data_IF_930732072801
#
_entry.id   IF_930732072801
#
_cell.length_a   1.000
_cell.length_b   1.000
_cell.length_c   1.000
_cell.angle_alpha   90.00
_cell.angle_beta   90.00
_cell.angle_gamma   90.00
#
_symmetry.space_group_name_H-M   'P 1'
#
loop_
_entity.id
_entity.type
_entity.pdbx_description
1 polymer ?
#
# COMPACT_ATOMS: atom_id res chain seq x y z
N UNK A 1 23.81 24.56 16.96
CA UNK A 1 22.59 23.72 16.67
C UNK A 1 22.73 22.05 16.49
N UNK A 2 22.18 21.35 17.32
CA UNK A 2 21.62 20.59 17.95
C UNK A 2 21.53 19.39 18.76
N UNK A 3 22.70 18.86 18.68
CA UNK A 3 22.35 17.12 18.54
C UNK A 3 21.71 16.87 19.56
N UNK A 4 21.83 16.94 20.48
CA UNK A 4 20.55 16.44 21.77
C UNK A 4 19.30 16.51 21.95
N UNK A 5 18.83 17.05 21.04
CA UNK A 5 16.85 17.62 20.75
C UNK A 5 16.52 16.73 19.68
N UNK A 6 17.26 15.75 19.29
CA UNK A 6 16.91 14.84 18.20
C UNK A 6 16.95 13.29 18.26
N UNK A 7 17.79 13.22 19.31
CA UNK A 7 18.14 11.24 19.88
C UNK A 7 17.03 10.44 20.77
N UNK A 8 15.58 11.24 20.95
CA UNK A 8 14.27 11.25 21.72
C UNK A 8 13.41 10.63 21.35
N UNK A 9 12.48 10.22 21.51
CA UNK A 9 11.43 9.51 21.21
C UNK A 9 10.53 10.59 20.87
N UNK A 10 10.45 11.94 21.73
CA UNK A 10 9.72 13.20 21.44
C UNK A 10 10.14 13.62 20.20
N UNK A 11 11.30 13.58 19.27
CA UNK A 11 11.28 14.54 18.02
C UNK A 11 10.65 13.57 17.42
N UNK A 12 11.11 12.23 17.09
CA UNK A 12 9.93 11.59 16.11
C UNK A 12 8.35 11.74 16.69
N UNK A 13 7.72 11.85 17.59
CA UNK A 13 6.54 11.87 17.60
C UNK A 13 6.03 13.63 17.03
N UNK A 14 6.95 14.64 17.34
CA UNK A 14 7.00 16.13 16.63
C UNK A 14 7.27 16.00 14.80
N UNK A 15 7.85 15.42 14.65
CA UNK A 15 7.86 14.96 12.97
C UNK A 15 6.56 14.54 12.46
N UNK A 16 5.67 13.11 13.12
CA UNK A 16 4.78 12.68 12.96
C UNK A 16 3.53 13.80 13.38
N UNK A 17 3.69 14.38 14.36
CA UNK A 17 2.59 15.57 14.09
C UNK A 17 2.33 16.75 13.07
N UNK A 18 3.64 16.99 12.99
CA UNK A 18 3.46 18.03 11.44
C UNK A 18 3.29 17.17 10.17
N UNK A 19 3.53 15.84 10.35
CA UNK A 19 3.08 15.06 8.73
C UNK A 19 1.43 15.16 8.79
N UNK A 20 0.96 14.39 10.26
CA UNK A 20 -0.21 14.26 10.41
C UNK A 20 -1.42 15.34 10.42
N UNK A 21 -0.66 16.55 11.00
CA UNK A 21 -0.90 17.90 10.66
C UNK A 21 -1.92 18.25 9.36
N UNK A 22 -0.61 18.30 8.53
CA UNK A 22 -0.62 18.79 7.05
C UNK A 22 -1.53 17.61 6.35
N UNK A 23 -2.15 16.35 6.73
CA UNK A 23 -2.85 15.72 6.13
C UNK A 23 -3.99 16.10 6.29
N UNK A 24 -3.87 16.42 7.98
CA UNK A 24 -5.72 16.82 8.32
C UNK A 24 -5.85 17.67 8.03
N UNK A 25 -5.41 18.79 7.67
CA UNK A 25 -5.57 20.48 7.36
C UNK A 25 -5.70 20.28 5.53
N UNK A 26 -5.26 19.80 5.01
CA UNK A 26 -5.64 19.44 3.38
C UNK A 26 -7.35 19.01 3.30
N UNK A 27 -7.68 17.36 4.43
CA UNK A 27 -8.77 17.34 4.73
C UNK A 27 -9.49 18.07 4.90
N UNK A 28 -9.47 18.54 6.14
CA UNK A 28 -10.63 19.66 6.56
C UNK A 28 -11.05 20.87 5.82
N UNK A 29 -9.48 21.85 5.09
CA UNK A 29 -9.68 22.85 4.39
C UNK A 29 -10.62 22.51 3.30
N UNK A 30 -9.88 21.33 2.21
CA UNK A 30 -10.64 21.12 0.96
C UNK A 30 -11.71 20.32 0.35
N UNK A 31 -11.80 19.33 1.46
CA UNK A 31 -12.67 18.14 0.94
C UNK A 31 -14.25 19.12 1.49
N UNK A 32 -14.93 19.82 2.45
CA UNK A 32 -16.07 20.66 2.22
C UNK A 32 -16.22 21.67 1.22
N UNK A 33 -15.08 22.49 0.20
CA UNK A 33 -14.62 22.74 -0.62
C UNK A 33 -15.29 22.40 -2.10
N UNK A 34 -14.76 20.71 -2.05
CA UNK A 34 -14.99 20.37 -3.10
C UNK A 34 -15.52 18.78 -2.93
N UNK A 35 -16.80 18.52 -2.26
CA UNK A 35 -17.14 17.32 -1.98
C UNK A 35 -16.86 16.19 -2.78
N UNK A 36 -17.15 16.14 -3.86
CA UNK A 36 -16.44 15.15 -5.15
C UNK A 36 -15.20 14.38 -4.86
N UNK A 37 -13.88 15.15 -4.49
CA UNK A 37 -12.43 15.32 -4.48
C UNK A 37 -12.62 14.53 -2.89
N UNK A 38 -11.50 12.99 -3.95
CA UNK A 38 -10.87 12.30 -2.72
C UNK A 38 -9.76 12.82 -2.37
N UNK A 39 -9.28 12.76 -1.03
CA UNK A 39 -7.87 12.76 -0.47
C UNK A 39 -7.29 11.53 -0.17
N UNK A 40 -6.17 11.08 -0.83
CA UNK A 40 -5.67 9.57 -1.13
C UNK A 40 -4.40 9.76 -0.78
N UNK A 41 -3.52 8.86 -0.20
CA UNK A 41 -2.19 9.21 0.40
C UNK A 41 -1.20 7.52 -0.28
N UNK A 42 -0.61 7.70 -0.94
CA UNK A 42 0.55 6.34 -1.11
C UNK A 42 1.20 6.75 0.09
N UNK A 43 1.38 5.40 1.07
CA UNK A 43 1.77 5.26 1.81
C UNK A 43 3.47 3.71 2.26
N UNK A 44 3.87 3.92 3.21
CA UNK A 44 5.05 2.61 3.51
C UNK A 44 4.14 1.61 3.48
N UNK A 45 4.75 0.99 2.52
CA UNK A 45 4.21 -1.14 3.20
C UNK A 45 3.80 -1.25 3.99
N UNK A 46 4.85 -1.25 5.42
CA UNK A 46 4.70 -1.94 6.79
C UNK A 46 4.85 -0.71 7.55
N UNK A 47 3.52 -0.30 7.93
CA UNK A 47 2.91 0.91 8.80
C UNK A 47 4.18 0.80 9.96
N UNK A 48 3.86 -0.54 11.02
CA UNK A 48 4.73 -1.51 11.84
C UNK A 48 4.72 -2.32 11.42
N UNK A 49 5.83 -3.70 12.46
CA UNK A 49 6.31 -4.70 12.71
C UNK A 49 5.43 -5.33 13.61
N UNK A 50 4.78 -6.46 13.14
CA UNK A 50 3.88 -7.75 14.00
C UNK A 50 4.80 -8.97 14.06
N UNK A 51 5.63 -9.00 15.09
CA UNK A 51 6.34 -10.50 15.65
C UNK A 51 5.58 -11.60 15.09
N UNK A 52 4.55 -11.88 14.92
CA UNK A 52 3.62 -12.69 14.51
C UNK A 52 3.30 -12.95 13.44
N UNK A 53 3.81 -12.03 12.40
CA UNK A 53 3.97 -12.05 10.71
C UNK A 53 5.45 -13.32 10.54
N UNK A 54 6.35 -13.27 11.03
CA UNK A 54 7.40 -13.68 11.32
C UNK A 54 8.68 -13.21 9.86
N UNK A 55 8.41 -11.96 9.61
CA UNK A 55 9.54 -11.50 8.67
C UNK A 55 10.11 -11.30 8.76
N UNK A 56 11.31 -11.67 7.66
CA UNK A 56 13.35 -11.30 8.10
C UNK A 56 13.50 -10.30 7.72
N UNK A 57 14.40 -10.23 8.55
CA UNK A 57 15.32 -8.58 8.41
C UNK A 57 14.86 -7.39 9.31
N UNK A 58 15.67 -6.14 8.99
CA UNK A 58 15.26 -5.36 9.82
C UNK A 58 14.69 -4.40 8.72
N UNK A 59 13.22 -4.24 8.85
CA UNK A 59 12.17 -3.56 8.30
C UNK A 59 12.01 -2.40 8.77
N UNK A 60 11.96 -1.28 7.34
CA UNK A 60 11.56 -0.35 7.70
C UNK A 60 9.83 0.41 7.70
N UNK A 61 9.86 0.87 8.86
CA UNK A 61 8.26 1.37 9.78
C UNK A 61 7.60 2.34 8.67
N UNK A 62 6.95 2.63 8.61
CA UNK A 62 6.05 3.80 7.64
C UNK A 62 6.21 5.24 9.35
N UNK A 63 5.36 4.38 10.40
CA UNK A 63 5.49 5.48 11.39
C UNK A 63 6.55 5.63 11.88
N UNK A 64 7.80 4.22 12.23
CA UNK A 64 9.09 4.84 13.01
C UNK A 64 9.88 5.34 12.28
N UNK A 65 10.62 4.78 11.03
CA UNK A 65 11.48 5.53 10.29
C UNK A 65 10.89 6.29 9.39
N UNK A 66 9.61 6.37 8.92
CA UNK A 66 9.20 8.03 8.09
C UNK A 66 8.22 8.66 8.76
N UNK A 67 7.99 8.21 9.64
CA UNK A 67 6.77 9.59 10.31
C UNK A 67 5.59 9.49 9.63
N UNK A 68 5.07 8.54 9.25
CA UNK A 68 4.15 8.49 7.83
C UNK A 68 3.20 7.46 8.78
N UNK A 69 2.37 8.09 10.11
CA UNK A 69 1.02 7.55 10.75
C UNK A 69 0.06 6.93 10.08
N UNK A 70 0.32 6.30 8.71
CA UNK A 70 -1.19 5.98 7.97
C UNK A 70 -2.44 5.55 8.36
N UNK A 71 -2.11 4.81 9.58
CA UNK A 71 -3.41 4.17 10.27
C UNK A 71 -4.02 5.09 11.16
N UNK A 72 -3.10 6.04 12.22
CA UNK A 72 -3.85 7.53 12.81
C UNK A 72 -4.37 8.56 11.51
N UNK A 73 -4.55 8.91 10.51
CA UNK A 73 -5.33 8.93 9.26
C UNK A 73 -6.41 8.39 8.93
N UNK A 74 -6.67 7.10 9.19
CA UNK A 74 -7.85 6.43 8.86
C UNK A 74 -8.48 6.49 10.29
N UNK A 75 -7.76 6.38 11.19
CA UNK A 75 -9.02 6.15 12.58
C UNK A 75 -9.41 7.57 13.02
N UNK A 76 -8.83 8.82 12.28
CA UNK A 76 -9.06 10.07 12.84
C UNK A 76 -10.07 10.60 11.52
N UNK A 77 -10.33 9.94 10.83
CA UNK A 77 -11.04 10.40 9.53
C UNK A 77 -10.54 11.38 8.41
N UNK A 78 -9.21 11.51 8.86
CA UNK A 78 -8.67 12.47 8.13
C UNK A 78 -8.25 12.47 6.58
N UNK A 79 -8.17 11.26 6.37
CA UNK A 79 -8.45 10.92 4.80
C UNK A 79 -9.07 9.92 4.25
N UNK A 80 -9.47 9.94 2.64
CA UNK A 80 -10.61 8.71 1.83
C UNK A 80 -10.12 7.30 1.97
N UNK A 81 -8.94 7.41 1.59
CA UNK A 81 -8.09 6.23 0.99
C UNK A 81 -6.81 6.26 1.41
N UNK A 82 -6.01 5.12 1.65
CA UNK A 82 -4.51 5.05 1.51
C UNK A 82 -4.16 3.72 0.84
N UNK A 83 -3.44 3.79 -0.10
CA UNK A 83 -2.14 3.08 -0.67
C UNK A 83 -1.22 2.70 -0.69
N UNK A 84 -1.32 1.82 0.32
CA UNK A 84 0.32 1.22 0.48
C UNK A 84 1.07 0.63 -0.45
N UNK A 85 2.49 0.59 -0.36
CA UNK A 85 3.16 0.41 -1.65
C UNK A 85 3.78 -1.02 -1.70
N UNK A 86 2.69 -1.88 -1.46
CA UNK A 86 3.46 -3.48 -1.05
C UNK A 86 4.51 -4.17 -2.61
N UNK A 87 5.45 -3.51 -3.09
CA UNK A 87 6.21 -3.96 -3.90
C UNK A 87 7.70 -3.81 -3.70
N UNK A 88 8.57 -4.17 -4.17
CA UNK A 88 9.68 -3.44 -4.65
C UNK A 88 10.16 -2.31 -5.56
N UNK A 89 11.24 -1.55 -4.94
CA UNK A 89 11.53 -0.45 -5.94
C UNK A 89 12.66 -0.88 -7.14
N UNK A 90 13.20 -1.49 -6.92
CA UNK A 90 14.55 -1.79 -8.08
C UNK A 90 14.16 -3.23 -8.87
N UNK A 91 13.63 -4.27 -8.46
CA UNK A 91 13.78 -5.50 -9.57
C UNK A 91 13.16 -6.31 -8.61
N UNK A 92 12.51 -7.64 -9.30
CA UNK A 92 11.53 -8.68 -9.10
C UNK A 92 12.68 -9.62 -9.40
N UNK A 93 12.33 -11.05 -8.65
CA UNK A 93 13.51 -11.79 -8.53
C UNK A 93 12.91 -12.90 -10.07
N UNK A 94 13.85 -13.67 -10.37
CA UNK A 94 13.75 -14.59 -11.29
C UNK A 94 12.69 -15.74 -11.58
N UNK A 95 12.20 -15.96 -12.68
CA UNK A 95 11.18 -16.61 -13.37
C UNK A 95 11.69 -18.17 -13.99
N UNK A 96 10.83 -19.43 -13.26
CA UNK A 96 10.71 -20.24 -13.41
C UNK A 96 10.91 -20.40 -15.26
N UNK A 97 10.85 -21.74 -15.75
CA UNK A 97 10.69 -21.89 -17.25
C UNK A 97 9.81 -21.77 -17.62
N UNK A 98 8.85 -21.59 -17.12
CA UNK A 98 7.12 -21.33 -17.22
C UNK A 98 6.25 -20.28 -17.14
N UNK A 99 7.95 -19.84 -16.91
CA UNK A 99 7.49 -18.24 -16.31
C UNK A 99 6.73 -17.72 -15.27
N UNK A 100 6.59 -18.11 -14.20
CA UNK A 100 6.30 -18.10 -12.34
C UNK A 100 7.28 -17.53 -12.17
N UNK A 101 6.85 -16.87 -11.39
CA UNK A 101 7.47 -15.96 -10.00
C UNK A 101 8.29 -16.53 -9.23
N UNK A 102 9.03 -17.49 -9.13
CA UNK A 102 9.67 -18.03 -8.03
C UNK A 102 10.56 -17.20 -6.49
N UNK A 103 8.48 -17.71 -5.75
CA UNK A 103 9.03 -17.47 -4.18
C UNK A 103 9.80 -17.54 -3.66
N UNK A 104 11.07 -17.10 -3.34
CA UNK A 104 11.53 -18.03 -2.21
C UNK A 104 11.61 -17.05 -0.56
N UNK A 105 10.74 -18.26 0.01
CA UNK A 105 10.39 -17.68 1.76
C UNK A 105 11.82 -17.45 2.35
N UNK A 106 13.40 -18.01 2.12
CA UNK A 106 14.33 -18.03 2.92
C UNK A 106 14.17 -16.43 3.81
N UNK A 107 14.58 -16.09 4.74
CA UNK A 107 14.94 -14.86 5.53
C UNK A 107 16.09 -14.27 4.84
N UNK A 108 16.69 -14.63 4.52
CA UNK A 108 18.25 -14.30 3.52
C UNK A 108 17.54 -14.16 2.15
N UNK A 109 16.71 -14.44 1.51
CA UNK A 109 16.24 -14.36 0.21
C UNK A 109 16.24 -12.68 0.02
N UNK A 110 16.64 -12.15 -1.52
CA UNK A 110 16.21 -11.03 -1.64
C UNK A 110 14.41 -10.89 -2.25
N UNK A 111 13.60 -12.11 -2.46
CA UNK A 111 12.37 -11.68 -2.70
C UNK A 111 11.72 -11.51 -1.26
N UNK A 112 11.22 -10.28 -1.10
CA UNK A 112 10.89 -9.50 0.08
C UNK A 112 9.11 -10.02 -0.18
N UNK A 113 8.73 -9.89 -1.49
CA UNK A 113 7.66 -9.31 -1.71
C UNK A 113 6.67 -10.19 -2.29
N UNK A 114 6.89 -11.43 -1.44
CA UNK A 114 6.30 -12.89 -2.01
C UNK A 114 4.56 -12.86 -1.78
N UNK A 115 4.07 -13.45 -2.08
CA UNK A 115 2.81 -13.18 -2.26
C UNK A 115 1.72 -13.41 -0.75
N UNK A 116 2.41 -14.49 0.02
CA UNK A 116 1.83 -14.74 1.37
C UNK A 116 2.09 -13.14 2.05
N UNK A 117 3.64 -12.46 1.93
CA UNK A 117 3.72 -11.02 2.81
C UNK A 117 2.97 -10.33 2.19
N UNK A 118 3.05 -10.03 0.88
CA UNK A 118 1.64 -9.12 0.25
C UNK A 118 0.88 -9.21 1.04
N UNK A 119 -0.12 -10.35 0.79
CA UNK A 119 -1.27 -10.64 1.70
C UNK A 119 -1.49 -10.40 3.12
N UNK A 120 -0.53 -10.50 3.67
CA UNK A 120 -0.57 -10.40 5.45
C UNK A 120 -0.55 -8.76 5.55
N UNK A 121 -0.38 -8.46 4.53
CA UNK A 121 0.20 -6.42 4.70
C UNK A 121 -1.16 -6.11 4.51
N UNK A 122 -1.67 -6.68 2.94
CA UNK A 122 -3.24 -5.86 2.81
C UNK A 122 -4.04 -6.09 3.79
N UNK A 123 -4.19 -7.47 4.71
CA UNK A 123 -4.88 -7.89 5.70
C UNK A 123 -4.83 -6.94 6.82
N UNK A 124 -3.27 -6.47 7.48
CA UNK A 124 -3.40 -5.62 8.66
C UNK A 124 -3.60 -4.39 8.29
N UNK A 125 -4.09 -4.15 6.88
CA UNK A 125 -4.47 -2.14 6.47
C UNK A 125 -5.76 -2.51 6.33
N UNK A 126 -6.61 -3.88 6.37
CA UNK A 126 -8.19 -3.72 5.42
C UNK A 126 -8.42 -3.86 7.48
N UNK A 127 -8.05 -4.44 7.46
CA UNK A 127 -8.36 -4.69 9.61
C UNK A 127 -8.05 -3.24 10.43
N UNK A 128 -7.21 -2.28 9.59
CA UNK A 128 -7.20 -1.01 10.48
C UNK A 128 -8.11 -0.10 9.40
N UNK A 129 -8.81 -0.48 8.47
CA UNK A 129 -9.53 0.69 7.79
C UNK A 129 -10.23 1.46 8.05
N UNK A 130 -10.81 1.75 9.36
CA UNK A 130 -11.48 2.63 9.78
C UNK A 130 -12.73 2.95 8.79
N UNK A 131 -13.49 1.86 8.42
CA UNK A 131 -14.59 2.64 7.66
C UNK A 131 -13.93 3.00 6.02
N UNK A 132 -12.83 3.81 5.91
CA UNK A 132 -12.38 4.41 4.81
C UNK A 132 -11.79 3.70 3.82
N UNK A 133 -11.44 4.10 2.47
CA UNK A 133 -10.37 2.55 1.76
C UNK A 133 -9.29 2.23 1.50
N UNK A 134 -8.61 0.82 1.77
CA UNK A 134 -7.61 0.72 1.32
C UNK A 134 -7.51 0.30 0.02
N UNK A 135 -6.71 0.52 -0.95
CA UNK A 135 -6.27 0.73 -2.06
C UNK A 135 -4.81 0.14 -2.52
N UNK A 136 -4.40 -1.41 -1.72
CA UNK A 136 -3.10 -2.13 -1.84
C UNK A 136 -2.52 -1.61 -3.41
N UNK A 137 -0.88 -1.84 -2.93
CA UNK A 137 -0.32 -1.34 -4.26
C UNK A 137 -0.14 -3.09 -4.65
N UNK A 138 0.29 -3.41 -6.15
CA UNK A 138 0.85 -4.10 -6.92
C UNK A 138 1.80 -3.67 -7.84
N UNK A 139 2.68 -4.29 -7.94
CA UNK A 139 3.65 -3.44 -9.02
C UNK A 139 3.40 -3.94 -10.10
N UNK A 140 4.13 -3.80 -11.14
CA UNK A 140 3.69 -4.74 -12.75
C UNK A 140 5.33 -5.37 -13.36
N UNK A 141 5.88 -5.94 -12.46
CA UNK A 141 7.48 -5.95 -13.07
C UNK A 141 7.21 -7.35 -12.91
N UNK A 142 6.73 -7.90 -12.21
CA UNK A 142 6.51 -9.97 -12.46
C UNK A 142 7.38 -10.29 -13.54
N UNK A 143 7.43 -11.76 -13.05
CA UNK A 143 7.49 -12.50 -14.62
C UNK A 143 6.54 -12.64 -15.58
N UNK A 144 4.83 -12.59 -15.11
CA UNK A 144 3.88 -13.09 -15.71
C UNK A 144 2.90 -12.26 -15.19
N UNK A 145 1.57 -12.08 -16.14
CA UNK A 145 0.14 -11.50 -15.17
C UNK A 145 -0.24 -12.33 -14.19
N UNK A 146 0.00 -13.55 -14.11
CA UNK A 146 -0.41 -14.08 -13.32
C UNK A 146 -0.33 -14.07 -11.94
N UNK A 147 0.91 -13.34 -11.74
CA UNK A 147 1.50 -12.79 -10.37
C UNK A 147 0.27 -11.51 -9.76
N UNK A 148 0.30 -10.79 -10.88
CA UNK A 148 -1.39 -9.70 -10.60
C UNK A 148 -2.01 -9.93 -10.63
N UNK A 149 -2.35 -11.06 -11.23
CA UNK A 149 -4.32 -11.46 -11.65
C UNK A 149 -4.36 -11.98 -9.81
N UNK A 150 -3.31 -12.83 -8.94
CA UNK A 150 -3.65 -13.30 -8.29
C UNK A 150 -3.71 -12.62 -7.03
N UNK A 151 -2.64 -11.41 -7.41
CA UNK A 151 -2.84 -10.20 -5.93
C UNK A 151 -4.30 -9.78 -5.92
N UNK A 152 -4.69 -9.18 -7.56
CA UNK A 152 -5.96 -8.37 -7.56
C UNK A 152 -7.27 -9.18 -6.65
N UNK A 153 -6.66 -10.67 -6.92
CA UNK A 153 -8.00 -11.95 -6.30
C UNK A 153 -8.38 -11.66 -4.79
N UNK A 154 -6.50 -12.09 -4.41
CA UNK A 154 -6.42 -11.85 -2.84
C UNK A 154 -6.92 -10.61 -2.30
N UNK A 155 -6.42 -9.46 -3.00
CA UNK A 155 -7.25 -7.99 -2.68
C UNK A 155 -8.59 -7.84 -2.15
N UNK A 156 -9.22 -8.69 -3.60
CA UNK A 156 -11.07 -8.75 -3.55
C UNK A 156 -11.34 -9.16 -2.38
N UNK A 157 -10.43 -10.65 -1.86
CA UNK A 157 -10.64 -11.72 -1.25
C UNK A 157 -11.03 -11.17 0.16
N UNK A 158 -9.84 -9.92 0.52
CA UNK A 158 -9.67 -9.52 1.82
C UNK A 158 -10.55 -8.30 2.18
N UNK A 159 -11.61 -8.05 0.50
CA UNK A 159 -12.90 -7.12 0.81
C UNK A 159 -11.93 -5.33 0.55
N UNK A 160 -10.84 -5.23 -0.08
CA UNK A 160 -10.25 -3.74 0.31
C UNK A 160 -11.14 -3.18 -1.20
N UNK A 161 -10.95 -2.04 -1.39
CA UNK A 161 -11.74 -0.94 -1.59
C UNK A 161 -11.79 -1.40 -3.40
N UNK A 162 -10.64 -1.98 -4.12
CA UNK A 162 -9.71 -1.73 -5.23
C UNK A 162 -7.93 -2.49 -5.34
N UNK A 163 -7.55 -1.54 -6.10
CA UNK A 163 -5.76 -2.23 -5.91
C UNK A 163 -5.30 -1.17 -7.04
N UNK A 164 -3.78 -0.73 -6.66
CA UNK A 164 -3.16 0.45 -7.56
C UNK A 164 -2.62 -0.86 -8.36
N UNK A 165 -2.28 -0.33 -9.50
CA UNK A 165 -0.73 -0.93 -10.46
C UNK A 165 0.21 -0.21 -10.42
N UNK A 166 1.70 -0.17 -9.94
CA UNK A 166 2.97 0.33 -10.29
C UNK A 166 3.42 -0.30 -11.33
N UNK A 167 3.52 0.24 -12.54
CA UNK A 167 3.43 1.44 -13.00
C UNK A 167 2.40 0.99 -14.49
N UNK A 168 2.30 2.13 -15.26
CA UNK A 168 2.07 2.18 -16.23
C UNK A 168 2.55 1.81 -17.42
N UNK A 169 3.67 2.32 -17.28
CA UNK A 169 4.90 1.54 -17.86
C UNK A 169 5.49 0.45 -17.90
N UNK A 170 5.25 -0.19 -16.84
CA UNK A 170 5.44 -1.57 -16.64
C UNK A 170 4.45 -2.23 -16.95
N UNK A 171 3.08 -1.80 -17.50
CA UNK A 171 2.11 -2.90 -17.66
C UNK A 171 2.31 -2.19 -19.27
N UNK A 172 2.73 -1.22 -19.46
CA UNK A 172 2.82 -0.81 -21.31
C UNK A 172 3.87 -1.87 -22.10
N UNK A 173 4.61 -1.65 -21.34
CA UNK A 173 6.18 -2.56 -21.60
C UNK A 173 6.06 -4.10 -22.02
N UNK A 174 5.13 -4.81 -20.85
CA UNK A 174 5.13 -6.63 -20.60
C UNK A 174 3.68 -6.37 -21.33
N UNK A 175 3.20 -5.55 -21.98
CA UNK A 175 1.70 -5.80 -23.13
C UNK A 175 0.34 -6.01 -21.94
N UNK A 176 0.36 -5.83 -20.56
CA UNK A 176 -0.76 -6.56 -20.05
C UNK A 176 -2.15 -5.84 -19.60
N UNK A 177 -1.85 -4.60 -20.70
CA UNK A 177 -3.46 -4.19 -20.89
C UNK A 177 -4.54 -4.68 -21.20
N UNK A 178 -3.97 -6.05 -22.44
CA UNK A 178 -5.53 -6.90 -23.17
C UNK A 178 -5.73 -8.00 -21.72
N UNK A 179 -4.32 -8.09 -21.03
CA UNK A 179 -4.80 -9.62 -20.21
C UNK A 179 -6.09 -8.63 -19.11
N UNK A 180 -5.50 -7.65 -18.59
CA UNK A 180 -6.62 -6.31 -17.62
C UNK A 180 -7.90 -6.74 -18.12
N UNK A 181 -8.20 -6.52 -19.35
CA UNK A 181 -9.39 -5.99 -19.89
C UNK A 181 -9.99 -7.23 -20.05
N UNK A 182 -9.28 -7.79 -20.41
CA UNK A 182 -9.74 -10.13 -20.83
C UNK A 182 -10.40 -10.72 -19.47
N UNK A 183 -9.30 -10.37 -18.99
CA UNK A 183 -9.39 -11.26 -17.16
C UNK A 183 -10.10 -10.55 -16.16
N UNK A 184 -9.10 -9.45 -14.87
CA UNK A 184 -9.96 -8.87 -13.81
C UNK A 184 -10.83 -7.87 -14.32
N UNK A 185 -10.81 -7.59 -15.17
CA UNK A 185 -11.32 -6.21 -15.90
C UNK A 185 -12.47 -6.35 -16.87
N UNK A 186 -12.46 -7.47 -17.29
CA UNK A 186 -13.83 -8.38 -17.91
C UNK A 186 -15.32 -7.59 -17.90
N UNK A 187 -15.57 -7.16 -16.34
CA UNK A 187 -16.71 -6.51 -15.73
C UNK A 187 -16.08 -5.42 -15.30
N UNK A 188 -17.04 -3.96 -15.56
CA UNK A 188 -16.82 -2.69 -15.34
C UNK A 188 -16.74 -2.60 -14.07
N UNK A 189 -15.84 -2.14 -12.77
CA UNK A 189 -15.90 -1.73 -11.55
C UNK A 189 -16.82 -0.72 -11.49
N UNK A 190 -17.63 -0.91 -10.38
CA UNK A 190 -18.44 0.59 -10.07
C UNK A 190 -17.54 0.84 -8.86
N UNK A 191 -17.07 2.32 -9.04
CA UNK A 191 -16.16 3.04 -7.96
C UNK A 191 -17.02 3.20 -6.76
N UNK A 192 -16.36 2.75 -5.42
CA UNK A 192 -17.34 3.21 -4.45
C UNK A 192 -17.37 4.28 -3.99
N UNK A 193 -18.59 4.48 -2.98
CA UNK A 193 -19.42 5.88 -3.04
C UNK A 193 -19.00 6.39 -1.39
N UNK A 194 -18.42 7.44 -1.32
CA UNK A 194 -18.02 8.39 -0.22
C UNK A 194 -18.95 8.89 0.60
N UNK A 195 -19.39 7.95 1.59
CA UNK A 195 -20.51 8.11 2.56
C UNK A 195 -20.22 8.99 3.58
N UNK A 196 -19.13 9.62 3.81
CA UNK A 196 -19.03 10.09 4.92
C UNK A 196 -18.47 12.08 4.51
N UNK A 197 -18.08 12.23 3.43
CA UNK A 197 -18.33 13.46 2.79
C UNK A 197 -19.41 14.58 3.34
N UNK A 198 -19.39 15.62 4.06
CA UNK A 198 -20.21 16.33 3.76
C UNK A 198 -21.35 16.83 3.18
#
# INVERSE_FOLDING_TARGET
YGADCFSDSSYGDWQRAQINGTVRRFYEEIVPLKPGLWLSAAVWPIHETDPAWGFPGELQQGNINYFQDSKAWLGSGTIDSISPMIYPGVSYNNCDAEGNYLEDPDPTSSDYWIRERWQTLVEDFQANSNGRYIIPGIGAGYCSFAEIETRINIARAAGTAGHALFSYSGLLTNAYFDDLANGPYVETAVPPSISWHP
#
